data_IF_372030833103
#
_entry.id   IF_372030833103
#
_cell.length_a   1.000
_cell.length_b   1.000
_cell.length_c   1.000
_cell.angle_alpha   90.00
_cell.angle_beta   90.00
_cell.angle_gamma   90.00
#
_symmetry.space_group_name_H-M   'P 1'
#
loop_
_entity.id
_entity.type
_entity.pdbx_description
1 polymer ?
#
# COMPACT_ATOMS: atom_id res chain seq x y z
N UNK A 1 3.48 -8.76 10.45
CA UNK A 1 3.27 -7.58 10.37
C UNK A 1 2.12 -7.41 9.33
N UNK A 2 1.16 -7.36 9.69
CA UNK A 2 0.27 -6.69 8.07
C UNK A 2 0.04 -5.22 7.91
N UNK A 3 0.25 -4.98 7.10
CA UNK A 3 0.08 -3.38 6.89
C UNK A 3 -0.76 -3.09 4.97
N UNK A 4 -1.99 -1.99 5.72
CA UNK A 4 -2.73 -1.86 4.64
C UNK A 4 -2.38 -0.62 4.20
N UNK A 5 -2.16 -0.64 2.67
CA UNK A 5 -1.66 0.21 2.06
C UNK A 5 -2.33 0.82 0.89
N UNK A 6 -2.58 2.33 0.79
CA UNK A 6 -3.83 2.80 0.36
C UNK A 6 -2.34 3.73 -0.97
N UNK A 7 -2.32 4.23 -2.04
CA UNK A 7 -1.22 4.51 -3.16
C UNK A 7 -2.74 5.15 -4.22
N UNK A 8 -2.03 6.44 -4.66
CA UNK A 8 -2.52 7.13 -6.33
C UNK A 8 -1.95 6.06 -7.04
N UNK A 9 -2.15 5.63 -7.92
CA UNK A 9 -1.67 5.56 -9.19
C UNK A 9 -2.45 6.35 -10.74
N UNK A 10 -1.38 7.26 -11.83
CA UNK A 10 -1.57 8.29 -12.32
C UNK A 10 -1.48 7.06 -13.61
N UNK A 11 -2.48 6.77 -14.64
CA UNK A 11 -2.12 6.05 -15.84
C UNK A 11 -2.44 6.91 -16.79
N UNK A 12 -1.45 7.17 -17.72
CA UNK A 12 -0.97 7.79 -18.77
C UNK A 12 -1.24 7.32 -20.06
N UNK A 13 -1.91 7.53 -21.26
CA UNK A 13 -1.50 6.99 -22.98
C UNK A 13 -0.27 7.53 -23.54
N UNK A 14 0.35 6.25 -23.84
CA UNK A 14 1.89 6.46 -24.26
C UNK A 14 2.18 5.44 -25.90
N UNK A 15 2.00 6.50 -27.12
CA UNK A 15 1.78 5.51 -28.38
C UNK A 15 0.62 4.76 -27.94
N UNK A 16 1.37 3.57 -28.70
CA UNK A 16 0.36 2.64 -28.89
C UNK A 16 -0.09 1.80 -27.21
N UNK A 17 0.57 1.88 -26.15
CA UNK A 17 0.53 1.52 -24.38
C UNK A 17 0.02 2.85 -24.02
N UNK A 18 0.44 2.33 -22.46
CA UNK A 18 0.12 3.08 -21.40
C UNK A 18 0.78 2.69 -20.47
N UNK A 19 1.30 3.93 -19.26
CA UNK A 19 2.25 4.01 -18.70
C UNK A 19 1.96 4.63 -17.10
N UNK A 20 1.82 3.99 -16.49
CA UNK A 20 1.51 3.97 -15.10
C UNK A 20 2.53 4.57 -13.96
N UNK A 21 2.66 5.32 -12.99
CA UNK A 21 3.15 5.73 -12.25
C UNK A 21 2.62 6.10 -10.90
N UNK A 22 3.39 5.77 -9.94
CA UNK A 22 2.80 6.85 -8.49
C UNK A 22 3.51 8.19 -8.28
N UNK A 23 2.49 9.05 -8.39
CA UNK A 23 2.73 10.26 -7.31
C UNK A 23 3.70 10.37 -6.09
N UNK A 24 3.48 9.47 -5.34
CA UNK A 24 4.39 8.98 -3.95
C UNK A 24 5.73 8.20 -3.97
N UNK A 25 5.74 7.65 -4.85
CA UNK A 25 6.90 6.73 -5.29
C UNK A 25 7.31 7.35 -7.02
N UNK A 26 8.38 8.10 -6.94
CA UNK A 26 9.16 8.80 -8.02
C UNK A 26 9.66 7.92 -8.49
N UNK A 27 10.51 6.91 -8.10
CA UNK A 27 10.38 5.43 -8.44
C UNK A 27 9.63 4.49 -9.46
N UNK A 28 8.60 4.56 -8.85
CA UNK A 28 7.88 3.35 -9.53
C UNK A 28 7.07 4.27 -11.01
N UNK A 29 8.01 3.30 -12.26
CA UNK A 29 7.36 3.58 -13.39
C UNK A 29 7.20 2.42 -14.45
N UNK A 30 5.42 2.18 -14.81
CA UNK A 30 5.53 0.98 -15.31
C UNK A 30 4.65 1.38 -17.00
N UNK A 31 5.36 0.59 -17.77
CA UNK A 31 4.69 0.53 -19.28
C UNK A 31 3.67 -0.70 -19.39
N UNK A 32 2.51 -0.70 -20.05
CA UNK A 32 1.60 -2.03 -20.32
C UNK A 32 0.90 -1.43 -21.95
N UNK A 33 0.75 -2.74 -22.41
CA UNK A 33 -0.19 -2.88 -23.63
C UNK A 33 -1.45 -1.95 -23.41
N UNK A 34 -2.08 -2.16 -22.26
CA UNK A 34 -3.24 -1.69 -21.51
C UNK A 34 -3.49 -1.34 -20.59
N UNK A 35 -4.07 -0.47 -19.97
CA UNK A 35 -4.40 0.29 -18.69
C UNK A 35 -4.26 -1.05 -17.75
N UNK A 36 -4.99 -2.55 -17.89
CA UNK A 36 -4.97 -3.06 -16.84
C UNK A 36 -3.51 -3.93 -16.71
N UNK A 37 -2.95 -4.37 -17.70
CA UNK A 37 -1.47 -4.81 -17.83
C UNK A 37 -0.70 -3.79 -16.58
N UNK A 38 -0.79 -2.46 -17.36
CA UNK A 38 -0.06 -1.52 -16.86
C UNK A 38 -0.49 -1.50 -14.81
N UNK A 39 -1.55 -1.55 -15.03
CA UNK A 39 -2.15 -1.25 -13.28
C UNK A 39 -1.46 -3.01 -12.57
N UNK A 40 -1.64 -4.03 -13.36
CA UNK A 40 -1.29 -5.37 -12.55
C UNK A 40 -0.25 -5.27 -11.74
N UNK A 41 0.74 -4.67 -12.47
CA UNK A 41 2.51 -5.19 -12.14
C UNK A 41 2.49 -4.02 -11.08
N UNK A 42 1.98 -2.69 -10.70
CA UNK A 42 1.94 -1.75 -9.76
C UNK A 42 1.98 -2.44 -8.30
N UNK A 43 1.30 -3.40 -7.90
CA UNK A 43 1.54 -3.83 -6.55
C UNK A 43 2.86 -4.33 -6.49
N UNK A 44 3.52 -5.43 -7.43
CA UNK A 44 5.18 -5.98 -7.40
C UNK A 44 5.86 -4.89 -7.41
N UNK A 45 5.82 -3.59 -8.19
CA UNK A 45 6.98 -2.55 -7.91
C UNK A 45 6.78 -1.51 -6.76
N UNK A 46 5.48 -1.68 -5.59
CA UNK A 46 5.09 -1.08 -4.73
C UNK A 46 5.61 -1.84 -3.97
N UNK A 47 5.82 -3.25 -3.71
CA UNK A 47 6.22 -4.03 -2.79
C UNK A 47 8.03 -3.81 -2.59
N UNK A 48 8.63 -3.86 -3.69
CA UNK A 48 9.90 -3.76 -3.87
C UNK A 48 9.76 -2.24 -3.28
N UNK A 49 9.61 -1.09 -3.60
CA UNK A 49 9.60 0.22 -3.14
C UNK A 49 9.58 0.39 -1.26
N UNK A 50 8.90 -0.57 -0.58
CA UNK A 50 8.49 -0.40 0.34
C UNK A 50 9.62 -1.24 0.97
N UNK A 51 9.90 -2.64 0.13
CA UNK A 51 10.47 -3.40 1.51
C UNK A 51 12.23 -2.82 0.95
N UNK A 52 12.53 -1.85 0.14
CA UNK A 52 14.10 -0.69 0.06
C UNK A 52 13.62 -0.21 1.01
N UNK A 53 12.64 0.81 1.10
CA UNK A 53 12.46 1.84 2.40
C UNK A 53 12.86 0.88 3.68
N UNK A 54 12.01 -0.21 4.07
CA UNK A 54 12.24 -0.49 5.00
C UNK A 54 13.96 -1.24 5.36
N UNK A 55 14.43 -1.73 4.53
CA UNK A 55 15.93 -2.08 4.43
C UNK A 55 16.47 -0.66 4.85
N UNK A 56 16.83 -0.71 3.99
CA UNK A 56 17.61 1.02 4.34
C UNK A 56 17.36 1.65 5.71
N UNK A 57 16.02 1.57 5.93
CA UNK A 57 15.35 2.59 7.23
C UNK A 57 15.33 4.00 6.97
N UNK A 58 15.06 4.15 5.40
CA UNK A 58 14.46 5.26 4.81
C UNK A 58 12.85 5.35 5.55
N UNK A 59 12.40 6.93 5.58
CA UNK A 59 10.59 6.95 6.04
C UNK A 59 10.03 6.86 4.81
N UNK A 60 8.79 6.56 4.94
CA UNK A 60 7.38 6.46 3.67
C UNK A 60 7.44 7.82 3.19
N UNK A 61 6.87 7.72 2.09
CA UNK A 61 6.34 9.20 1.57
C UNK A 61 5.15 9.48 2.41
N UNK A 62 5.01 10.79 2.87
CA UNK A 62 3.62 11.78 3.53
C UNK A 62 3.19 12.59 2.26
N UNK A 63 1.93 12.36 2.48
CA UNK A 63 1.19 13.41 1.80
C UNK A 63 0.16 12.56 1.25
N UNK A 64 -0.99 13.17 0.66
CA UNK A 64 -2.12 12.83 -0.27
C UNK A 64 -2.52 11.14 -0.93
N UNK A 65 -1.10 11.05 -1.66
CA UNK A 65 -1.18 9.96 -2.52
C UNK A 65 -0.93 8.49 -2.13
N UNK A 66 -0.19 8.52 -0.42
CA UNK A 66 0.28 7.12 -0.03
C UNK A 66 -0.39 7.44 1.86
N UNK A 67 -1.41 6.11 1.82
CA UNK A 67 -1.62 5.98 3.60
C UNK A 67 -0.97 4.72 3.94
N UNK A 68 -0.32 4.64 4.87
CA UNK A 68 -0.25 3.47 5.56
C UNK A 68 -0.65 2.81 7.21
N UNK A 69 -1.32 1.82 7.21
CA UNK A 69 -1.63 1.47 8.25
C UNK A 69 -1.34 0.14 8.77
N UNK A 70 -0.63 0.01 9.82
CA UNK A 70 0.07 -1.32 10.46
C UNK A 70 -1.26 -1.67 11.23
N UNK A 71 -1.23 -3.48 10.97
CA UNK A 71 -2.25 -4.27 11.75
C UNK A 71 -1.07 -4.65 12.60
N UNK A 72 -1.09 -4.24 13.94
CA UNK A 72 -0.02 -4.55 14.83
C UNK A 72 -1.49 -6.04 15.50
N UNK A 73 -0.93 -7.42 14.83
CA UNK A 73 -1.53 -8.12 15.91
C UNK A 73 -1.05 -8.39 17.47
N UNK A 74 -2.14 -7.35 18.28
CA UNK A 74 -1.70 -7.61 19.58
C UNK A 74 -1.94 -8.92 20.32
N UNK A 75 -0.25 -9.27 20.86
CA UNK A 75 -0.11 -10.61 21.33
C UNK A 75 -0.77 -10.18 22.95
N UNK A 76 -1.74 -11.23 23.03
CA UNK A 76 -2.53 -11.52 24.67
C UNK A 76 -1.29 -11.92 25.41
N UNK A 77 -0.77 -11.01 25.73
CA UNK A 77 -0.25 -10.87 26.99
C UNK A 77 0.05 -9.53 28.17
N UNK A 78 -1.25 -9.28 28.19
CA UNK A 78 -1.77 -7.75 29.17
C UNK A 78 -3.16 -8.79 30.36
N UNK A 79 -2.38 -9.09 31.59
CA UNK A 79 -3.61 -8.71 31.91
C UNK A 79 -4.37 -7.11 32.41
N UNK A 80 -5.70 -7.43 31.75
CA UNK A 80 -6.34 -7.12 32.54
C UNK A 80 -6.59 -5.35 32.10
N UNK A 81 -7.20 -4.76 31.46
CA UNK A 81 -7.82 -3.13 31.57
C UNK A 81 -9.20 -3.13 30.74
N UNK A 82 -10.25 -2.68 31.50
CA UNK A 82 -11.68 -3.08 30.91
C UNK A 82 -12.08 -2.37 30.10
N UNK A 83 -13.28 -2.72 29.12
CA UNK A 83 -13.92 -2.28 28.19
C UNK A 83 -14.75 -0.70 28.49
N UNK A 84 -14.96 0.09 27.68
CA UNK A 84 -16.21 0.81 27.47
C UNK A 84 -16.32 1.58 26.55
N UNK A 85 -17.54 1.95 26.51
CA UNK A 85 -18.56 1.62 25.00
C UNK A 85 -18.33 2.78 24.32
N UNK A 86 -18.89 2.72 22.63
CA UNK A 86 -19.37 3.20 22.02
C UNK A 86 -19.44 2.58 20.16
N UNK A 87 -20.49 2.11 19.94
CA UNK A 87 -20.60 1.63 18.53
C UNK A 87 -19.85 2.44 17.26
N UNK A 88 -19.33 1.33 16.28
CA UNK A 88 -19.67 1.48 14.89
C UNK A 88 -18.55 0.25 14.42
N UNK A 89 -19.38 -0.42 13.52
CA UNK A 89 -18.99 -1.69 12.70
C UNK A 89 -18.75 -0.94 11.39
N UNK A 90 -17.43 -1.01 10.83
CA UNK A 90 -16.45 -0.92 9.22
C UNK A 90 -16.53 -2.54 9.17
N UNK A 91 -16.82 -2.84 7.74
CA UNK A 91 -16.03 -4.03 6.89
C UNK A 91 -15.10 -3.47 6.43
N UNK A 92 -14.47 -4.25 6.17
CA UNK A 92 -12.43 -3.84 5.57
C UNK A 92 -12.89 -5.33 4.72
N UNK A 93 -11.97 -5.33 3.44
CA UNK A 93 -11.84 -6.46 3.02
C UNK A 93 -10.13 -6.57 2.89
N UNK A 94 -10.04 -7.83 3.38
CA UNK A 94 -8.04 -7.96 3.08
C UNK A 94 -7.63 -8.62 1.85
N UNK A 95 -6.93 -7.75 1.74
CA UNK A 95 -5.69 -8.22 1.19
C UNK A 95 -4.17 -8.88 1.67
N UNK A 96 -4.26 -10.35 1.77
CA UNK A 96 -2.81 -10.93 2.32
C UNK A 96 -2.18 -10.65 1.70
N UNK A 97 -1.25 -10.22 1.19
CA UNK A 97 0.41 -10.05 0.78
C UNK A 97 1.38 -10.51 1.66
N UNK A 98 1.79 -12.15 1.77
CA UNK A 98 2.93 -12.71 2.91
C UNK A 98 4.06 -12.23 2.24
N UNK A 99 5.48 -11.89 2.38
CA UNK A 99 6.49 -11.75 2.62
C UNK A 99 7.32 -13.08 3.39
#
# INVERSE_FOLDING_TARGET
>A
MKRHIEVTVVVVPDGDGYYARCPAFPSIFIHGETVQDALDQVPDALVLALDFLDKNSQPYPVGEDFSIEEEHEVYDNLTALQPHPEWSAKLSANLSVSV
#
